data_IF_824394872947
#
_entry.id   IF_824394872947
#
_cell.length_a   1.000
_cell.length_b   1.000
_cell.length_c   1.000
_cell.angle_alpha   90.00
_cell.angle_beta   90.00
_cell.angle_gamma   90.00
#
_symmetry.space_group_name_H-M   'P 1'
#
loop_
_entity.id
_entity.type
_entity.pdbx_description
1 polymer ?
#
# COMPACT_ATOMS: atom_id res chain seq x y z
N UNK A 1 20.17 -2.99 -9.74
CA UNK A 1 20.03 -1.85 -8.94
C UNK A 1 19.38 -2.60 -7.42
N UNK A 2 20.13 -2.43 -6.33
CA UNK A 2 19.39 -2.60 -4.78
C UNK A 2 18.34 -1.63 -4.48
N UNK A 3 17.59 -1.90 -3.37
CA UNK A 3 16.82 -0.62 -2.89
C UNK A 3 17.66 0.04 -2.64
N UNK A 4 18.68 0.26 -1.71
CA UNK A 4 19.64 1.38 -1.20
C UNK A 4 19.97 1.76 -2.08
N UNK A 5 20.51 1.48 -3.60
CA UNK A 5 21.12 2.38 -4.60
C UNK A 5 20.02 3.11 -5.48
N UNK A 6 18.67 2.97 -4.74
CA UNK A 6 17.42 3.46 -5.61
C UNK A 6 17.11 4.50 -4.54
N UNK A 7 17.28 4.63 -3.19
CA UNK A 7 17.04 5.65 -2.43
C UNK A 7 17.09 7.22 -2.81
N UNK A 8 18.21 7.52 -3.72
CA UNK A 8 17.83 9.08 -3.90
C UNK A 8 16.73 9.36 -5.34
N UNK A 9 16.35 8.26 -5.73
CA UNK A 9 15.35 7.94 -6.53
C UNK A 9 13.92 7.92 -5.92
N UNK A 10 13.75 7.15 -5.17
CA UNK A 10 13.13 7.17 -4.18
C UNK A 10 12.59 8.34 -3.63
N UNK A 11 13.28 9.12 -3.28
CA UNK A 11 13.12 10.39 -2.59
C UNK A 11 12.55 11.69 -3.95
N UNK A 12 12.85 11.54 -4.81
CA UNK A 12 12.55 12.52 -6.09
C UNK A 12 10.63 12.12 -6.45
N UNK A 13 10.52 10.44 -6.40
CA UNK A 13 8.99 9.96 -6.57
C UNK A 13 7.96 10.36 -5.28
N UNK A 14 8.57 10.65 -4.22
CA UNK A 14 8.29 10.79 -2.77
C UNK A 14 7.99 12.59 -2.97
N UNK A 15 8.66 13.11 -3.03
CA UNK A 15 8.52 14.73 -3.14
C UNK A 15 7.22 14.73 -4.45
N UNK A 16 7.40 14.23 -5.51
CA UNK A 16 6.41 14.41 -6.92
C UNK A 16 5.17 13.74 -6.65
N UNK A 17 4.68 12.61 -5.54
CA UNK A 17 3.67 12.42 -5.08
C UNK A 17 3.27 13.06 -4.25
N UNK A 18 3.64 13.63 -3.21
CA UNK A 18 3.33 14.15 -2.11
C UNK A 18 3.10 16.01 -2.23
N UNK A 19 3.51 16.07 -3.54
CA UNK A 19 3.19 17.55 -3.99
C UNK A 19 1.92 17.56 -4.85
N UNK A 20 1.94 16.50 -5.80
CA UNK A 20 1.00 16.18 -6.87
C UNK A 20 1.13 14.96 -7.55
N UNK A 21 0.27 14.03 -7.05
CA UNK A 21 0.46 12.77 -7.34
C UNK A 21 -0.36 12.41 -8.28
N UNK A 22 -0.99 13.01 -9.55
CA UNK A 22 -1.36 12.73 -10.90
C UNK A 22 -0.18 13.35 -11.70
N UNK A 23 1.11 14.08 -10.87
CA UNK A 23 1.93 13.85 -11.96
C UNK A 23 2.89 12.57 -12.39
N UNK A 24 2.68 11.17 -11.37
CA UNK A 24 2.94 10.77 -11.19
C UNK A 24 3.24 9.92 -12.65
N UNK A 25 4.14 8.64 -13.28
CA UNK A 25 4.31 8.00 -14.08
C UNK A 25 3.65 7.01 -13.23
N UNK A 26 2.73 5.96 -14.59
CA UNK A 26 2.88 4.90 -13.60
C UNK A 26 3.86 3.82 -13.20
N UNK A 27 5.11 4.04 -13.81
CA UNK A 27 5.63 3.02 -12.73
C UNK A 27 6.46 3.97 -11.55
N UNK A 28 5.86 5.33 -11.53
CA UNK A 28 6.46 6.07 -10.09
C UNK A 28 5.42 5.28 -9.18
N UNK A 29 3.77 5.93 -9.97
CA UNK A 29 2.91 5.52 -9.17
C UNK A 29 2.72 3.84 -8.81
N UNK A 30 3.19 2.69 -8.99
CA UNK A 30 3.88 1.46 -8.69
C UNK A 30 4.50 1.57 -7.47
N UNK A 31 5.25 2.15 -7.68
CA UNK A 31 6.57 2.67 -6.78
C UNK A 31 6.03 3.34 -5.28
N UNK A 32 5.54 4.40 -5.82
CA UNK A 32 4.74 5.05 -4.56
C UNK A 32 3.88 4.49 -3.41
N UNK A 33 2.80 3.62 -4.50
CA UNK A 33 1.75 2.87 -3.85
C UNK A 33 2.27 1.94 -2.59
N UNK A 34 3.61 0.93 -3.51
CA UNK A 34 3.67 -0.34 -2.72
C UNK A 34 4.98 -0.09 -2.16
N UNK A 35 5.86 0.83 -2.06
CA UNK A 35 6.72 0.74 -1.10
C UNK A 35 6.42 1.10 0.08
N UNK A 36 5.73 2.02 0.27
CA UNK A 36 4.96 1.65 1.79
C UNK A 36 4.53 0.52 2.41
N UNK A 37 3.77 -0.37 1.56
CA UNK A 37 3.24 -2.10 2.50
C UNK A 37 4.41 -2.51 2.63
N UNK A 38 5.53 -2.47 1.98
CA UNK A 38 6.52 -3.27 2.08
C UNK A 38 7.55 -2.84 3.66
N UNK A 39 7.33 -1.94 3.47
CA UNK A 39 8.22 -1.09 4.57
C UNK A 39 7.94 -0.94 6.13
N UNK A 40 5.98 -0.88 6.06
CA UNK A 40 5.86 -0.28 6.91
C UNK A 40 4.23 -0.82 7.96
N UNK A 41 3.92 -1.71 6.46
CA UNK A 41 2.73 -2.93 6.81
C UNK A 41 1.84 -2.58 6.15
N UNK A 42 0.81 -3.49 6.14
CA UNK A 42 -1.03 -3.69 6.01
C UNK A 42 -1.73 -2.24 6.97
N UNK A 43 -1.80 -2.23 8.24
CA UNK A 43 -2.07 -1.62 9.06
C UNK A 43 -2.08 -0.14 8.96
N UNK A 44 -0.98 -0.10 8.92
CA UNK A 44 0.13 1.43 8.44
C UNK A 44 -0.84 2.33 7.26
N UNK A 45 -0.69 1.51 5.74
CA UNK A 45 -1.47 1.85 4.91
C UNK A 45 -2.73 2.21 5.22
N UNK A 46 -3.48 2.01 6.18
CA UNK A 46 -4.94 2.52 6.68
C UNK A 46 -4.74 3.68 7.69
N UNK A 47 -4.02 3.58 8.70
CA UNK A 47 -4.10 4.65 9.95
C UNK A 47 -2.92 5.92 9.18
N UNK A 48 -1.74 5.82 8.75
CA UNK A 48 -0.80 6.82 8.31
C UNK A 48 -1.10 7.22 7.02
N UNK A 49 -0.75 6.83 5.75
CA UNK A 49 -0.83 7.04 4.40
C UNK A 49 -1.06 6.00 3.18
N UNK A 50 -1.95 6.16 2.08
CA UNK A 50 -2.27 5.08 1.26
C UNK A 50 -3.53 4.62 0.86
N UNK A 51 -4.14 4.60 1.95
CA UNK A 51 -5.65 3.89 2.01
C UNK A 51 -6.24 5.20 0.93
N UNK A 52 -5.54 6.51 1.15
CA UNK A 52 -6.28 8.01 0.08
C UNK A 52 -6.60 7.37 -1.13
N UNK A 53 -5.46 6.37 -1.97
CA UNK A 53 -5.12 6.09 -2.80
C UNK A 53 -5.25 4.42 -3.29
N UNK A 54 -6.00 4.24 -2.08
CA UNK A 54 -6.59 2.48 -1.80
C UNK A 54 -6.83 1.98 -3.63
N UNK A 55 -7.62 2.66 -4.36
CA UNK A 55 -7.83 2.46 -5.56
C UNK A 55 -7.20 1.93 -6.45
N UNK A 56 -6.51 3.01 -6.82
CA UNK A 56 -4.66 2.73 -7.48
C UNK A 56 -3.75 1.42 -6.77
N UNK A 57 -3.82 1.20 -5.54
CA UNK A 57 -2.73 0.91 -4.91
C UNK A 57 -3.61 -1.02 -5.30
N UNK A 58 -4.41 -0.69 -5.23
CA UNK A 58 -5.16 -2.19 -5.82
C UNK A 58 -4.66 -2.44 -7.47
N UNK A 59 -5.23 -1.65 -8.17
CA UNK A 59 -4.84 -1.76 -9.72
C UNK A 59 -3.32 -2.13 -9.83
N UNK A 60 -2.60 -1.50 -8.94
CA UNK A 60 -1.18 -1.38 -9.12
C UNK A 60 -0.55 -2.92 -8.45
N UNK A 61 -1.07 -3.41 -7.65
CA UNK A 61 -0.86 -4.95 -6.92
C UNK A 61 -1.87 -5.71 -8.12
N UNK A 62 -2.40 -5.44 -8.23
CA UNK A 62 -2.54 -7.04 -9.83
C UNK A 62 -2.04 -6.67 -10.85
N UNK A 63 -1.82 -5.49 -11.38
CA UNK A 63 -0.80 -5.10 -12.44
C UNK A 63 0.50 -5.92 -12.41
N UNK A 64 1.47 -5.98 -11.16
CA UNK A 64 1.91 -7.02 -10.61
C UNK A 64 2.17 -7.97 -10.74
N UNK A 65 0.86 -8.86 -10.77
CA UNK A 65 0.32 -10.12 -10.31
C UNK A 65 0.49 -10.39 -8.91
N UNK A 66 0.48 -9.04 -8.01
CA UNK A 66 0.06 -9.66 -6.33
C UNK A 66 -1.10 -10.22 -5.98
N UNK A 67 -1.60 -10.65 -6.54
CA UNK A 67 -3.84 -10.84 -6.42
C UNK A 67 -3.40 -11.50 -5.05
N UNK A 68 -3.08 -12.28 -4.15
CA UNK A 68 -2.67 -12.37 -2.77
C UNK A 68 -2.81 -11.49 -1.79
N UNK A 69 -2.14 -10.43 -2.42
CA UNK A 69 -2.05 -9.01 -1.27
C UNK A 69 -3.29 -8.01 -1.83
N UNK A 70 -3.29 -7.81 -2.73
CA UNK A 70 -4.70 -7.25 -3.36
C UNK A 70 -6.34 -7.84 -2.72
N UNK A 71 -6.15 -9.12 -2.90
CA UNK A 71 -7.14 -9.74 -1.61
C UNK A 71 -7.19 -9.62 -0.44
N UNK A 72 -6.37 -9.05 0.64
CA UNK A 72 -5.95 -9.04 2.01
C UNK A 72 -6.54 -7.59 1.83
N UNK A 73 -6.09 -6.60 1.05
CA UNK A 73 -6.69 -4.99 0.94
C UNK A 73 -8.07 -5.14 1.20
N UNK A 74 -8.17 -5.98 0.30
CA UNK A 74 -10.13 -6.14 0.09
C UNK A 74 -10.85 -6.90 1.39
N UNK A 75 -10.07 -7.71 1.89
CA UNK A 75 -10.27 -8.04 2.62
C UNK A 75 -10.15 -6.95 4.23
N UNK A 76 -9.66 -6.32 4.36
CA UNK A 76 -9.45 -4.97 5.39
C UNK A 76 -10.36 -4.38 4.47
N UNK A 77 -10.35 -3.45 3.55
CA UNK A 77 -11.63 -2.72 2.97
C UNK A 77 -12.96 -3.05 3.46
N UNK A 78 -13.38 -4.46 3.50
CA UNK A 78 -14.70 -5.06 4.07
C UNK A 78 -14.79 -4.48 5.31
N UNK A 79 -14.02 -4.22 6.32
CA UNK A 79 -13.97 -3.97 7.51
C UNK A 79 -14.86 -2.26 7.97
N UNK A 80 -14.14 -1.36 6.72
CA UNK A 80 -14.97 -0.03 6.51
C UNK A 80 -16.87 -0.13 6.12
N UNK A 81 -17.27 0.66 6.10
CA UNK A 81 -18.76 0.82 5.71
C UNK A 81 -19.03 0.69 4.31
N UNK A 82 -19.36 -0.09 3.80
CA UNK A 82 -19.82 0.06 2.18
C UNK A 82 -18.62 -1.12 1.63
N UNK A 83 -17.57 -1.25 2.33
CA UNK A 83 -16.43 -1.54 1.75
C UNK A 83 -15.32 -0.89 1.17
N UNK A 84 -15.65 0.74 1.64
CA UNK A 84 -14.93 1.69 1.22
C UNK A 84 -14.36 2.49 2.30
N UNK A 85 -12.70 2.47 2.50
CA UNK A 85 -12.18 3.00 3.42
C UNK A 85 -12.50 4.69 2.90
N UNK A 86 -12.36 5.48 4.22
CA UNK A 86 -12.58 7.01 3.33
C UNK A 86 -10.80 7.34 2.92
N UNK A 87 -11.14 8.69 2.61
CA UNK A 87 -9.98 9.04 1.77
C UNK A 87 -9.61 10.00 2.91
N UNK A 88 -9.96 10.40 3.77
CA UNK A 88 -9.80 11.45 4.85
C UNK A 88 -9.04 11.00 6.15
N UNK A 89 -7.75 10.75 6.29
CA UNK A 89 -7.20 10.05 7.19
C UNK A 89 -7.78 9.89 9.14
N UNK A 90 -8.65 11.24 9.12
CA UNK A 90 -9.10 11.55 10.59
C UNK A 90 -10.28 10.30 10.55
N UNK A 91 -11.16 10.72 9.39
CA UNK A 91 -12.11 10.18 9.17
C UNK A 91 -12.06 8.47 9.41
N UNK A 92 -11.19 7.94 8.50
CA UNK A 92 -10.46 6.54 8.97
C UNK A 92 -10.49 6.46 10.33
N UNK A 93 -9.61 7.18 11.20
CA UNK A 93 -9.12 6.47 12.34
C UNK A 93 -10.10 6.99 13.37
N UNK A 94 -11.05 7.61 13.12
CA UNK A 94 -12.20 7.74 13.74
C UNK A 94 -12.82 6.73 13.77
N UNK A 95 -13.31 5.65 12.61
CA UNK A 95 -14.21 4.44 12.49
C UNK A 95 -13.60 3.27 13.15
N UNK A 96 -11.76 3.16 12.95
CA UNK A 96 -11.29 2.13 13.44
C UNK A 96 -10.64 2.32 14.80
N UNK A 97 -11.03 3.90 15.46
CA UNK A 97 -11.07 3.75 17.02
C UNK A 97 -12.17 2.97 17.46
N UNK A 98 -13.30 3.01 16.66
CA UNK A 98 -14.76 2.25 16.89
C UNK A 98 -14.86 0.58 17.28
N UNK A 99 -14.09 0.41 16.50
CA UNK A 99 -13.63 -1.21 16.24
C UNK A 99 -13.51 -2.01 17.74
N UNK A 100 -14.30 -3.30 17.82
CA UNK A 100 -14.10 -4.14 18.90
C UNK A 100 -12.64 -5.24 18.77
N UNK A 101 -12.73 -5.66 20.06
CA UNK A 101 -11.49 -6.49 20.23
C UNK A 101 -11.85 -7.73 18.91
N UNK A 102 -12.82 -8.00 18.70
CA UNK A 102 -12.83 -9.06 17.11
C UNK A 102 -12.24 -8.89 15.82
N UNK A 103 -12.71 -6.98 15.59
CA UNK A 103 -11.82 -5.96 14.72
C UNK A 103 -10.41 -6.48 15.02
N UNK A 104 -10.08 -6.03 16.32
CA UNK A 104 -8.46 -6.29 15.95
C UNK A 104 -8.06 -7.74 15.89
N UNK A 105 -8.55 -8.62 16.76
CA UNK A 105 -7.94 -9.82 16.03
C UNK A 105 -7.99 -10.56 14.67
N UNK A 106 -9.30 -9.64 14.12
CA UNK A 106 -9.27 -9.74 12.34
C UNK A 106 -8.08 -9.08 11.50
N UNK A 107 -7.27 -7.65 12.19
CA UNK A 107 -6.40 -6.90 11.94
C UNK A 107 -5.01 -7.58 11.83
N UNK A 108 -5.14 -8.09 12.87
CA UNK A 108 -3.70 -8.72 13.12
C UNK A 108 -3.13 -9.92 12.83
N UNK A 109 -4.70 -10.54 12.32
CA UNK A 109 -4.37 -11.74 11.42
C UNK A 109 -4.34 -11.59 9.99
N UNK A 110 -4.89 -10.03 9.34
CA UNK A 110 -5.08 -9.94 8.13
C UNK A 110 -2.74 -9.47 7.83
N UNK A 111 -2.61 -8.63 8.64
CA UNK A 111 -1.26 -8.19 9.01
C UNK A 111 -0.15 -9.03 8.94
N UNK A 112 -0.46 -10.32 9.61
CA UNK A 112 0.25 -11.80 9.74
C UNK A 112 0.25 -12.28 8.17
N UNK A 113 -0.83 -12.67 7.73
CA UNK A 113 -1.13 -12.94 6.28
C UNK A 113 -0.35 -12.20 5.15
N UNK A 114 -0.21 -10.71 5.80
CA UNK A 114 0.37 -9.52 4.46
C UNK A 114 1.68 -10.06 4.87
N UNK A 115 2.44 -10.29 5.97
CA UNK A 115 3.73 -10.38 6.22
C UNK A 115 4.35 -11.81 5.63
N UNK A 116 3.77 -12.67 5.92
CA UNK A 116 3.64 -13.59 4.94
C UNK A 116 4.17 -13.89 3.89
N UNK A 117 3.89 -12.59 3.12
CA UNK A 117 3.20 -12.37 2.00
C UNK A 117 4.38 -11.47 1.12
N UNK A 118 4.72 -10.49 2.05
CA UNK A 118 5.53 -9.61 1.87
C UNK A 118 6.60 -9.25 0.95
N UNK A 119 7.51 -10.55 1.20
CA UNK A 119 8.79 -10.34 0.81
C UNK A 119 8.71 -11.26 -0.94
N UNK A 120 7.47 -11.81 -1.41
CA UNK A 120 7.56 -11.89 -2.92
C UNK A 120 7.04 -10.71 -3.58
N UNK A 121 6.12 -9.55 -2.91
CA UNK A 121 6.00 -8.33 -3.17
C UNK A 121 7.39 -7.50 -3.33
N UNK A 122 7.92 -7.70 -2.38
CA UNK A 122 9.40 -6.94 -2.29
C UNK A 122 10.08 -7.05 -3.69
N UNK A 123 10.43 -8.08 -3.94
CA UNK A 123 11.19 -8.92 -5.09
C UNK A 123 10.69 -8.36 -6.61
N UNK A 124 9.18 -8.64 -6.49
CA UNK A 124 8.43 -8.50 -7.79
C UNK A 124 8.63 -6.73 -7.86
N UNK A 125 8.38 -5.85 -6.86
CA UNK A 125 8.42 -4.10 -7.13
C UNK A 125 9.78 -3.89 -7.60
N UNK A 126 10.94 -4.72 -6.53
CA UNK A 126 12.22 -4.37 -7.02
C UNK A 126 12.42 -4.75 -8.58
N UNK A 127 12.06 -5.52 -9.08
CA UNK A 127 12.08 -6.60 -10.49
C UNK A 127 11.46 -5.13 -11.52
N UNK A 128 10.31 -5.00 -11.21
CA UNK A 128 9.32 -3.62 -12.06
C UNK A 128 10.31 -2.53 -11.96
N UNK A 129 10.89 -1.75 -10.51
CA UNK A 129 11.81 -0.78 -10.39
C UNK A 129 12.39 -1.02 -11.92
N UNK A 130 13.68 -1.87 -11.93
CA UNK A 130 15.36 -1.92 -12.32
C UNK A 130 14.55 -2.16 -13.60
N UNK A 131 13.39 -2.92 -14.16
CA UNK A 131 12.74 -2.56 -15.57
C UNK A 131 12.63 -1.43 -16.13
N UNK A 132 11.90 -0.57 -15.44
CA UNK A 132 11.21 0.85 -15.89
C UNK A 132 12.21 2.38 -15.77
N UNK A 133 13.31 2.15 -14.55
CA UNK A 133 14.32 2.91 -14.64
C UNK A 133 15.58 2.70 -15.64
N UNK A 134 15.53 3.06 -16.55
CA UNK A 134 16.06 3.22 -17.63
C UNK A 134 17.49 4.55 -17.48
#
# INVERSE_FOLDING_TARGET
MTREDLQPKWEEILTKGYSDYSQLTKAERIWYNVEPLITDGLIDHYVNYGAEHNIETLEDLEFLGCTGIADLIRKFNSLFPDGIPPKDIDERNDLMGEWDDKYDSLTDQLEEDFWDKSGELEEVLLIHINRSIK
#
